data_IF_337619560167
#
_entry.id   IF_337619560167
#
_cell.length_a   1.000
_cell.length_b   1.000
_cell.length_c   1.000
_cell.angle_alpha   90.00
_cell.angle_beta   90.00
_cell.angle_gamma   90.00
#
_symmetry.space_group_name_H-M   'P 1'
#
loop_
_entity.id
_entity.type
_entity.pdbx_description
1 polymer ?
#
# COMPACT_ATOMS: atom_id res chain seq x y z
N UNK A 1 18.60 13.28 9.82
CA UNK A 1 19.35 12.50 9.43
C UNK A 1 18.75 11.46 9.32
N UNK A 2 18.82 10.44 8.83
CA UNK A 2 18.82 9.05 8.66
C UNK A 2 19.07 7.80 10.19
N UNK A 3 20.27 8.61 10.64
CA UNK A 3 20.59 8.21 11.50
C UNK A 3 19.97 8.62 13.16
N UNK A 4 19.26 9.82 13.03
CA UNK A 4 18.01 10.48 14.37
C UNK A 4 17.16 9.32 14.40
N UNK A 5 16.45 8.96 13.20
CA UNK A 5 15.28 8.01 12.76
C UNK A 5 15.58 6.72 13.10
N UNK A 6 16.60 6.52 13.16
CA UNK A 6 17.02 4.89 13.34
C UNK A 6 17.48 4.49 15.08
N UNK A 7 17.82 5.42 15.64
CA UNK A 7 18.30 5.74 16.93
C UNK A 7 16.94 5.71 17.76
N UNK A 8 15.75 6.65 17.05
CA UNK A 8 14.67 6.93 17.62
C UNK A 8 13.68 5.53 17.68
N UNK A 9 13.72 5.24 16.45
CA UNK A 9 13.08 3.51 16.60
C UNK A 9 13.40 2.37 17.60
N UNK A 10 14.79 2.62 17.50
CA UNK A 10 15.89 1.59 18.56
C UNK A 10 14.93 1.89 20.01
N UNK A 11 15.11 3.25 20.57
CA UNK A 11 14.27 4.21 21.73
C UNK A 11 12.82 3.22 22.09
N UNK A 12 11.67 3.71 21.55
CA UNK A 12 10.72 3.08 21.31
C UNK A 12 10.78 1.94 21.24
N UNK A 13 11.15 1.17 20.54
CA UNK A 13 11.00 -0.35 20.59
C UNK A 13 11.44 -1.00 22.03
N UNK A 14 12.81 -0.17 22.78
CA UNK A 14 13.40 -0.43 23.77
C UNK A 14 12.61 0.00 24.98
N UNK A 15 11.33 0.81 24.70
CA UNK A 15 10.79 0.78 25.92
C UNK A 15 9.49 0.53 25.63
N UNK A 16 8.74 -0.60 24.66
CA UNK A 16 7.36 -0.98 24.60
C UNK A 16 6.36 0.10 24.40
N UNK A 17 7.36 1.36 23.24
CA UNK A 17 5.93 2.52 22.84
C UNK A 17 5.85 2.37 21.22
N UNK A 18 4.31 1.76 21.49
CA UNK A 18 3.81 1.62 20.25
C UNK A 18 3.52 2.89 19.35
N UNK A 19 4.43 2.68 18.15
CA UNK A 19 4.27 3.96 17.11
C UNK A 19 3.05 3.37 16.43
N UNK A 20 1.48 4.52 15.96
CA UNK A 20 0.62 4.24 14.96
C UNK A 20 0.78 3.54 13.77
N UNK A 21 0.61 2.56 13.37
CA UNK A 21 0.73 2.03 12.17
C UNK A 21 0.59 3.09 11.12
N UNK A 22 1.05 3.33 9.65
CA UNK A 22 0.68 3.51 8.64
C UNK A 22 -0.62 3.01 7.95
N UNK A 23 -2.00 3.54 8.14
CA UNK A 23 -3.43 3.18 7.15
C UNK A 23 -3.73 4.30 6.06
N UNK A 24 -4.68 3.57 5.41
CA UNK A 24 -5.28 3.94 4.56
C UNK A 24 -6.77 3.84 4.71
N UNK A 25 -7.77 4.58 4.09
CA UNK A 25 -8.90 4.30 4.11
C UNK A 25 -9.92 4.45 2.69
N UNK A 26 -10.77 4.36 2.58
CA UNK A 26 -11.62 4.57 1.52
C UNK A 26 -13.25 4.39 1.48
N UNK A 27 -14.04 5.03 1.13
CA UNK A 27 -15.55 5.07 1.52
C UNK A 27 -16.27 4.80 0.02
N UNK A 28 -16.82 3.61 -0.01
CA UNK A 28 -17.45 3.02 -1.10
C UNK A 28 -18.69 2.60 -0.35
N UNK A 29 -19.96 3.37 -1.15
CA UNK A 29 -21.66 3.16 -0.50
C UNK A 29 -21.46 3.93 0.56
N UNK A 30 -21.74 3.58 1.75
CA UNK A 30 -21.86 4.52 3.31
C UNK A 30 -21.29 3.26 3.98
N UNK A 31 -20.23 2.40 3.75
CA UNK A 31 -19.33 1.64 4.48
C UNK A 31 -17.49 2.55 4.19
N UNK A 32 -16.95 2.04 5.62
CA UNK A 32 -15.96 2.92 5.37
C UNK A 32 -14.74 1.72 5.67
N UNK A 33 -14.05 1.59 4.63
CA UNK A 33 -12.89 0.24 4.01
C UNK A 33 -11.32 0.58 4.76
N UNK A 34 -10.90 0.25 5.52
CA UNK A 34 -9.60 0.48 6.11
C UNK A 34 -8.64 -0.59 5.69
N UNK A 35 -7.26 -0.72 5.58
CA UNK A 35 -6.27 -1.02 4.89
C UNK A 35 -4.85 -0.95 5.45
N UNK A 36 -4.63 -1.68 6.25
CA UNK A 36 -3.43 -1.45 7.08
C UNK A 36 -2.24 -2.69 6.06
N UNK A 37 -0.90 -2.19 5.89
CA UNK A 37 0.30 -2.81 4.99
C UNK A 37 0.01 -4.90 5.96
N UNK A 38 0.55 -5.74 5.30
CA UNK A 38 0.19 -6.60 5.96
C UNK A 38 -0.65 -7.65 6.68
N UNK A 39 -1.93 -6.89 6.32
CA UNK A 39 -2.82 -7.03 7.22
C UNK A 39 -4.05 -7.92 6.73
N UNK A 40 -4.06 -9.18 6.81
CA UNK A 40 -5.00 -9.99 6.19
C UNK A 40 -6.31 -10.13 6.91
N UNK A 41 -6.67 -9.54 7.89
CA UNK A 41 -8.03 -9.34 9.06
C UNK A 41 -8.87 -8.89 7.82
N UNK A 42 -9.06 -8.66 6.66
CA UNK A 42 -9.87 -7.80 5.56
C UNK A 42 -10.22 -9.14 5.16
N UNK A 43 -11.84 -9.65 4.88
CA UNK A 43 -12.10 -10.92 4.43
C UNK A 43 -11.36 -11.12 2.91
N UNK A 44 -11.48 -10.00 1.97
CA UNK A 44 -10.99 -10.09 0.43
C UNK A 44 -9.57 -10.09 1.19
N UNK A 45 -8.69 -9.83 1.78
CA UNK A 45 -7.31 -9.46 1.66
C UNK A 45 -6.95 -10.35 0.27
N UNK A 46 -6.96 -11.39 0.24
CA UNK A 46 -5.90 -12.30 -0.95
C UNK A 46 -6.91 -11.97 -2.56
N UNK A 47 -7.67 -11.34 -2.49
CA UNK A 47 -8.43 -11.16 -3.80
C UNK A 47 -7.39 -9.45 -4.42
N UNK A 48 -7.77 -8.66 -2.91
CA UNK A 48 -7.05 -7.04 -3.11
C UNK A 48 -5.67 -7.42 -3.26
N UNK A 49 -4.93 -8.34 -2.71
CA UNK A 49 -3.86 -8.28 -2.85
C UNK A 49 -3.34 -9.09 -4.46
N UNK A 50 -4.03 -9.70 -4.79
CA UNK A 50 -3.84 -10.20 -6.31
C UNK A 50 -4.21 -9.22 -7.28
N UNK A 51 -5.09 -8.53 -7.22
CA UNK A 51 -5.68 -7.30 -7.98
C UNK A 51 -4.69 -6.60 -7.82
N UNK A 52 -4.17 -5.67 -6.99
CA UNK A 52 -2.70 -4.79 -6.72
C UNK A 52 -1.74 -5.47 -7.41
N UNK A 53 -1.10 -6.79 -7.37
CA UNK A 53 -0.20 -7.24 -8.47
C UNK A 53 -0.79 -6.72 -10.18
N UNK A 54 -1.59 -6.98 -10.54
CA UNK A 54 -2.54 -6.88 -11.56
C UNK A 54 -2.34 -5.29 -12.03
N UNK A 55 -2.58 -4.76 -11.04
CA UNK A 55 -2.69 -3.09 -11.13
C UNK A 55 -1.58 -2.70 -12.03
N UNK A 56 -0.70 -2.95 -10.89
CA UNK A 56 1.09 -2.31 -10.59
C UNK A 56 1.68 -3.22 -12.18
N UNK A 57 1.33 -4.59 -12.48
CA UNK A 57 1.96 -5.00 -13.74
C UNK A 57 1.07 -4.20 -14.83
N UNK A 58 0.24 -3.50 -15.19
CA UNK A 58 -0.42 -3.60 -16.17
C UNK A 58 0.34 -1.74 -16.39
N UNK A 59 0.21 -0.98 -15.14
CA UNK A 59 0.64 0.38 -15.00
C UNK A 59 2.23 0.19 -15.47
N UNK A 60 3.13 -0.81 -15.20
CA UNK A 60 4.80 -1.09 -15.63
C UNK A 60 4.87 -1.02 -16.83
N UNK A 61 3.51 -1.87 -17.41
CA UNK A 61 3.22 -1.97 -18.98
C UNK A 61 3.35 -0.81 -19.86
N UNK A 62 2.48 -0.03 -18.90
CA UNK A 62 1.89 1.50 -19.26
C UNK A 62 3.28 2.93 -18.75
N UNK A 63 3.91 1.98 -18.67
CA UNK A 63 5.46 3.08 -18.27
C UNK A 63 5.70 3.66 -17.22
N UNK A 64 4.76 3.25 -16.17
CA UNK A 64 4.95 3.74 -14.66
C UNK A 64 6.29 3.10 -14.18
N UNK A 65 6.96 3.74 -13.62
CA UNK A 65 8.38 3.52 -13.02
C UNK A 65 8.43 3.43 -11.19
N UNK A 66 7.67 2.42 -10.23
CA UNK A 66 8.00 2.28 -8.90
C UNK A 66 9.45 3.08 -8.31
N UNK A 67 9.44 4.35 -7.25
CA UNK A 67 10.17 4.58 -6.70
C UNK A 67 11.27 3.77 -5.85
N UNK A 68 10.95 2.73 -5.46
CA UNK A 68 11.80 1.59 -4.81
C UNK A 68 12.26 0.56 -5.78
N UNK A 69 12.52 0.66 -6.42
CA UNK A 69 12.75 -0.12 -7.78
C UNK A 69 14.54 -0.28 -8.12
N UNK A 70 15.10 -1.43 -7.14
CA UNK A 70 16.35 -2.32 -7.58
C UNK A 70 15.65 -3.34 -8.81
N UNK A 71 14.77 -2.77 -9.37
CA UNK A 71 14.04 -3.75 -10.71
C UNK A 71 14.76 -3.13 -12.22
N UNK A 72 15.51 -3.84 -11.94
CA UNK A 72 16.39 -4.15 -13.69
C UNK A 72 16.02 -5.64 -13.60
N UNK A 73 14.88 -5.81 -14.62
CA UNK A 73 14.83 -6.92 -15.35
C UNK A 73 13.18 -8.01 -15.27
N UNK A 74 13.15 -8.40 -16.58
CA UNK A 74 12.11 -8.46 -17.34
C UNK A 74 10.94 -10.00 -16.25
N UNK A 75 11.23 -9.92 -15.13
CA UNK A 75 10.96 -11.10 -14.29
C UNK A 75 10.45 -10.10 -12.99
N UNK A 76 9.76 -9.83 -13.04
CA UNK A 76 8.56 -8.95 -11.66
C UNK A 76 8.81 -10.40 -10.54
N UNK A 77 9.49 -10.23 -10.23
CA UNK A 77 9.61 -11.77 -9.02
C UNK A 77 8.81 -11.41 -7.55
N UNK A 78 8.63 -12.35 -7.21
CA UNK A 78 7.57 -11.35 -5.29
C UNK A 78 8.00 -10.85 -4.30
N UNK A 79 9.94 -10.41 -4.73
CA UNK A 79 10.35 -9.77 -3.76
C UNK A 79 10.08 -8.47 -4.25
N UNK A 80 9.49 -8.00 -5.68
CA UNK A 80 9.41 -6.98 -6.17
C UNK A 80 8.19 -5.80 -5.42
N UNK A 81 6.80 -6.64 -5.11
CA UNK A 81 5.93 -6.23 -4.59
C UNK A 81 6.33 -5.68 -3.04
N UNK A 82 7.32 -6.26 -2.53
CA UNK A 82 7.19 -5.68 -0.85
C UNK A 82 6.78 -3.80 -0.53
N UNK A 83 7.30 -3.15 -2.03
CA UNK A 83 7.57 -1.67 -1.98
C UNK A 83 5.69 -1.51 -2.60
N UNK A 84 5.17 -2.47 -3.14
CA UNK A 84 3.76 -2.48 -3.94
C UNK A 84 2.59 -2.49 -2.82
N UNK A 85 2.96 -2.80 -1.66
CA UNK A 85 2.01 -3.08 -0.68
C UNK A 85 1.78 -2.06 0.09
N UNK A 86 1.87 -0.67 -0.24
CA UNK A 86 1.35 0.39 0.08
C UNK A 86 0.07 0.26 0.72
N UNK A 87 -0.57 0.94 1.88
CA UNK A 87 -1.91 0.79 2.38
C UNK A 87 -2.89 1.87 1.53
N UNK A 88 -2.36 2.51 0.61
CA UNK A 88 -3.12 3.42 -0.14
C UNK A 88 -3.10 2.64 -1.84
N UNK A 89 -2.17 1.61 -1.67
CA UNK A 89 -2.10 1.33 -2.75
C UNK A 89 -3.57 -0.08 -2.84
N UNK A 90 -3.35 -1.16 -1.63
CA UNK A 90 -4.04 -1.68 -1.28
C UNK A 90 -6.00 -1.32 -1.51
N UNK A 91 -6.09 0.45 -0.75
CA UNK A 91 -7.17 1.15 -0.82
C UNK A 91 -8.04 1.39 -2.34
N UNK A 92 -6.49 1.76 -3.36
CA UNK A 92 -6.98 2.05 -5.29
C UNK A 92 -7.62 -0.17 -5.30
N UNK A 93 -6.57 -0.69 -4.80
CA UNK A 93 -6.99 -1.84 -5.70
C UNK A 93 -8.42 -2.32 -4.95
N UNK A 94 -9.19 -2.24 -4.00
CA UNK A 94 -9.87 -2.32 -3.44
C UNK A 94 -10.75 -1.13 -4.42
N UNK A 95 -10.61 -0.22 -4.39
CA UNK A 95 -11.76 0.45 -5.02
C UNK A 95 -11.80 0.36 -6.64
N UNK A 96 -10.85 -0.18 -7.10
CA UNK A 96 -10.90 -0.55 -8.20
C UNK A 96 -11.67 -1.88 -9.26
N UNK A 97 -11.54 -2.79 -7.79
CA UNK A 97 -12.08 -3.68 -7.57
C UNK A 97 -14.06 -3.99 -7.79
N UNK A 98 -14.14 -2.99 -6.63
CA UNK A 98 -15.66 -3.10 -5.94
C UNK A 98 -16.55 -1.70 -6.93
N UNK A 99 -15.70 -0.61 -7.69
CA UNK A 99 -16.31 0.68 -8.30
C UNK A 99 -16.58 0.11 -10.10
N UNK A 100 -17.62 0.78 -10.39
CA UNK A 100 -17.77 0.78 -11.99
C UNK A 100 -16.50 1.63 -12.69
N UNK A 101 -16.40 1.13 -13.85
CA UNK A 101 -15.16 1.95 -14.12
C UNK A 101 -15.19 3.30 -14.51
N UNK A 102 -14.40 4.31 -14.57
CA UNK A 102 -14.65 5.91 -14.08
C UNK A 102 -15.42 6.68 -13.09
N UNK A 103 -14.99 5.65 -12.06
CA UNK A 103 -15.86 6.16 -10.51
C UNK A 103 -14.33 6.88 -10.05
N UNK A 104 -14.69 8.38 -9.35
CA UNK A 104 -13.53 8.66 -8.82
C UNK A 104 -13.64 8.21 -7.41
N UNK A 105 -12.33 7.52 -6.93
CA UNK A 105 -11.68 7.15 -5.76
C UNK A 105 -10.63 8.21 -4.96
N UNK A 106 -11.46 8.48 -3.56
CA UNK A 106 -10.73 9.11 -2.96
C UNK A 106 -10.20 8.15 -1.23
N UNK A 107 -9.16 8.32 -1.57
CA UNK A 107 -8.40 7.70 -0.19
C UNK A 107 -7.77 8.48 0.29
N UNK A 108 -7.98 8.37 2.04
CA UNK A 108 -7.40 9.18 2.66
C UNK A 108 -6.17 8.27 3.71
N UNK A 109 -5.34 8.86 4.12
CA UNK A 109 -3.93 8.05 5.08
C UNK A 109 -4.02 8.84 6.00
N UNK A 110 -3.86 8.19 7.61
CA UNK A 110 -3.93 8.90 8.54
C UNK A 110 -2.46 9.15 8.80
N UNK A 111 -1.15 8.92 8.27
CA UNK A 111 0.23 9.35 8.07
C UNK A 111 0.46 10.24 6.58
N UNK A 112 1.98 10.70 6.32
CA UNK A 112 2.08 11.00 4.98
C UNK A 112 1.85 9.89 3.35
N UNK A 113 1.11 11.05 3.38
CA UNK A 113 0.59 9.50 1.45
C UNK A 113 2.31 8.93 0.99
N UNK A 114 2.33 8.09 0.18
CA UNK A 114 3.54 8.30 -0.66
C UNK A 114 3.98 8.70 -1.73
N UNK A 115 5.00 9.16 -2.40
CA UNK A 115 5.53 9.60 -3.29
C UNK A 115 4.83 8.76 -4.62
N UNK A 116 4.78 7.41 -4.21
CA UNK A 116 5.06 6.38 -5.54
C UNK A 116 3.26 5.76 -5.38
#
# INVERSE_FOLDING_TARGET
>A
DAQGFASMRKLIRSHDLQTTPGWSWIEIGDQVHRFVVDDKMHAESQLIYSELQDVVRRAVVAGYKPEDSNVTGPVLSDRCFGSAFHSEKLAIAYGLMTTPAGTTLRITKNLRVCRD
#
